data_IF_274061190585
#
_entry.id   IF_274061190585
#
_cell.length_a   1.000
_cell.length_b   1.000
_cell.length_c   1.000
_cell.angle_alpha   90.00
_cell.angle_beta   90.00
_cell.angle_gamma   90.00
#
_symmetry.space_group_name_H-M   'P 1'
#
loop_
_entity.id
_entity.type
_entity.pdbx_description
1 polymer ?
#
# COMPACT_ATOMS: atom_id res chain seq x y z
N UNK A 1 -0.98 -1.94 48.31
CA UNK A 1 -1.44 -3.31 48.05
C UNK A 1 -0.64 -4.28 49.51
N UNK A 2 -1.30 -5.64 50.05
CA UNK A 2 -0.08 -6.34 50.29
C UNK A 2 0.02 -7.72 49.98
N UNK A 3 1.63 -7.52 50.13
CA UNK A 3 2.01 -8.95 49.42
C UNK A 3 1.04 -10.45 49.97
N UNK A 4 1.15 -11.41 49.45
CA UNK A 4 0.73 -11.98 49.83
C UNK A 4 0.96 -13.63 50.15
N UNK A 5 2.48 -13.13 50.25
CA UNK A 5 3.44 -14.28 50.45
C UNK A 5 3.55 -13.78 52.05
N UNK A 6 3.99 -12.34 52.38
CA UNK A 6 4.94 -12.36 53.72
C UNK A 6 4.31 -11.12 54.46
N UNK A 7 2.96 -10.38 53.52
CA UNK A 7 2.34 -9.91 54.11
C UNK A 7 2.70 -8.30 54.39
N UNK A 8 3.69 -7.96 53.45
CA UNK A 8 4.45 -6.56 53.68
C UNK A 8 3.53 -5.32 52.85
N UNK A 9 3.29 -3.96 52.96
CA UNK A 9 2.80 -3.03 53.00
C UNK A 9 3.39 -2.79 51.42
N UNK A 10 3.00 -2.79 50.20
CA UNK A 10 3.75 -1.75 49.30
C UNK A 10 2.97 -0.83 48.43
N UNK A 11 3.46 -0.28 47.65
CA UNK A 11 2.75 0.77 47.07
C UNK A 11 1.86 -0.21 45.87
N UNK A 12 0.81 0.86 45.34
CA UNK A 12 0.10 0.11 44.30
C UNK A 12 1.01 -0.05 42.68
N UNK A 13 1.58 0.27 42.26
CA UNK A 13 2.25 0.47 41.36
C UNK A 13 3.86 -0.24 41.58
N UNK A 14 3.50 -1.21 42.52
CA UNK A 14 4.93 -2.23 42.59
C UNK A 14 4.95 -3.38 41.86
N UNK A 15 5.85 -3.45 40.87
CA UNK A 15 5.86 -4.97 40.27
C UNK A 15 5.55 -6.67 41.58
N UNK A 16 6.70 -5.87 41.92
CA UNK A 16 7.44 -6.98 43.11
C UNK A 16 7.44 -6.34 44.41
N UNK A 17 7.65 -7.37 45.28
CA UNK A 17 7.09 -6.97 47.12
C UNK A 17 8.63 -6.96 47.32
N UNK A 18 8.89 -5.39 48.15
CA UNK A 18 9.98 -4.82 48.31
C UNK A 18 11.21 -5.61 49.60
N UNK A 19 10.02 -6.76 50.15
CA UNK A 19 10.84 -6.98 50.81
C UNK A 19 11.41 -8.68 50.37
N UNK A 20 10.09 -9.61 50.14
CA UNK A 20 10.73 -11.24 49.58
C UNK A 20 10.83 -11.04 48.00
N UNK A 21 10.26 -10.03 47.07
CA UNK A 21 10.25 -9.59 45.57
C UNK A 21 9.30 -10.83 44.97
N UNK A 22 8.22 -11.32 45.85
CA UNK A 22 7.18 -11.86 45.34
C UNK A 22 6.28 -11.22 44.38
N UNK A 23 6.01 -11.57 42.84
CA UNK A 23 5.43 -10.68 41.81
C UNK A 23 3.82 -10.47 42.70
N UNK A 24 3.60 -9.19 42.65
CA UNK A 24 1.95 -8.91 43.06
C UNK A 24 1.18 -8.54 41.51
N UNK A 25 2.12 -8.20 40.33
CA UNK A 25 1.10 -8.11 39.44
C UNK A 25 0.98 -8.82 38.37
N UNK A 26 0.20 -9.78 37.55
CA UNK A 26 0.44 -10.46 36.57
C UNK A 26 1.27 -9.71 35.74
N UNK A 27 2.09 -9.50 34.68
CA UNK A 27 2.78 -9.36 34.21
C UNK A 27 1.71 -8.94 32.68
N UNK A 28 2.19 -7.40 32.41
CA UNK A 28 0.96 -6.86 31.53
C UNK A 28 1.28 -7.86 30.21
N UNK A 29 -0.57 -8.06 29.53
CA UNK A 29 -0.74 -8.79 28.25
C UNK A 29 0.38 -7.92 27.50
N UNK A 30 1.01 -8.54 26.90
CA UNK A 30 1.87 -7.88 25.44
C UNK A 30 0.58 -7.80 24.89
N UNK A 31 -0.53 -6.32 24.68
CA UNK A 31 -1.76 -5.94 23.34
C UNK A 31 -0.55 -6.10 22.38
N UNK A 32 -0.61 -7.24 21.41
CA UNK A 32 0.19 -7.26 20.23
C UNK A 32 -1.57 -6.05 19.10
N UNK A 33 -0.63 -5.22 19.02
CA UNK A 33 -1.76 -4.27 18.27
C UNK A 33 -1.98 -4.55 16.81
N UNK A 34 -2.90 -6.03 16.34
CA UNK A 34 -3.04 -5.62 15.02
C UNK A 34 -3.11 -5.14 14.06
N UNK A 35 -2.18 -4.40 13.31
CA UNK A 35 -2.55 -3.48 12.71
C UNK A 35 -3.25 -3.78 10.99
N UNK A 36 -4.37 -2.77 10.42
CA UNK A 36 -5.30 -3.40 9.63
C UNK A 36 -4.44 -3.33 8.79
N UNK A 37 -4.10 -4.58 7.99
CA UNK A 37 -3.34 -5.27 6.99
C UNK A 37 -4.26 -4.83 5.89
N UNK A 38 -5.14 -4.53 5.87
CA UNK A 38 -5.71 -3.49 4.48
C UNK A 38 -5.52 -2.31 4.08
N UNK A 39 -5.30 -1.18 4.90
CA UNK A 39 -4.39 0.03 5.28
C UNK A 39 -2.95 -0.57 3.88
N UNK A 40 -2.29 -1.25 4.34
CA UNK A 40 -1.12 -2.29 3.10
C UNK A 40 -1.79 -2.25 1.54
N UNK A 41 -2.99 -2.49 1.66
CA UNK A 41 -3.62 -3.32 0.29
C UNK A 41 -3.76 -1.95 -0.60
N UNK A 42 -4.74 -1.00 0.03
CA UNK A 42 -5.33 -0.06 -1.23
C UNK A 42 -4.89 1.41 -0.46
N UNK A 43 -3.69 1.95 -1.33
CA UNK A 43 -2.95 2.97 -1.36
C UNK A 43 -3.63 4.07 -1.20
N UNK A 44 -4.69 4.33 -0.41
CA UNK A 44 -5.82 5.88 -0.25
C UNK A 44 -4.55 7.19 -0.57
N UNK A 45 -4.12 7.33 0.60
CA UNK A 45 -3.34 8.16 0.97
C UNK A 45 -2.14 8.43 -0.56
N UNK A 46 -2.26 7.64 -1.47
CA UNK A 46 -1.31 7.81 -3.01
C UNK A 46 -2.60 7.74 -4.32
N UNK A 47 -3.36 8.41 -4.41
CA UNK A 47 -4.14 9.14 -5.64
C UNK A 47 -3.98 9.00 -7.08
N UNK A 48 -2.52 9.28 -7.23
CA UNK A 48 -2.03 8.89 -8.34
C UNK A 48 -1.76 7.59 -8.88
N UNK A 49 -1.41 6.66 -7.99
CA UNK A 49 -0.46 5.81 -8.15
C UNK A 49 -2.28 4.58 -7.90
N UNK A 50 -3.20 4.76 -7.44
CA UNK A 50 -4.65 4.06 -7.21
C UNK A 50 -5.16 4.32 -8.98
N UNK A 51 -5.49 5.72 -9.19
CA UNK A 51 -5.81 5.75 -10.43
C UNK A 51 -5.14 5.14 -11.44
N UNK A 52 -3.60 5.34 -11.71
CA UNK A 52 -2.83 4.52 -12.42
C UNK A 52 -2.91 3.35 -12.39
N UNK A 53 -3.17 2.41 -11.55
CA UNK A 53 -3.85 0.96 -11.26
C UNK A 53 -4.82 0.51 -12.32
N UNK A 54 -6.34 1.65 -11.93
CA UNK A 54 -7.43 1.49 -12.15
C UNK A 54 -7.54 1.55 -13.71
N UNK A 55 -6.78 2.80 -14.55
CA UNK A 55 -6.37 2.78 -16.00
C UNK A 55 -5.73 1.95 -16.36
N UNK A 56 -4.84 1.49 -15.86
CA UNK A 56 -3.66 0.22 -16.43
C UNK A 56 -4.46 -1.13 -16.67
N UNK A 57 -5.59 -1.61 -15.88
CA UNK A 57 -6.34 -2.71 -15.52
C UNK A 57 -7.34 -2.33 -16.76
N UNK A 58 -7.88 -1.18 -16.95
CA UNK A 58 -8.86 -1.16 -18.11
C UNK A 58 -8.72 -0.82 -19.09
N UNK A 59 -6.64 -0.69 -19.30
CA UNK A 59 -6.36 -0.32 -20.95
C UNK A 59 -6.13 -1.60 -21.05
N UNK A 60 -6.60 -2.91 -20.48
CA UNK A 60 -6.16 -4.02 -21.35
C UNK A 60 -7.73 -4.30 -22.49
N UNK A 61 -8.99 -3.70 -22.17
CA UNK A 61 -9.71 -3.84 -23.27
C UNK A 61 -9.42 -2.77 -24.50
N UNK A 62 -9.47 -3.16 -25.63
CA UNK A 62 -8.90 -2.93 -26.74
C UNK A 62 -9.44 -1.61 -27.30
N UNK A 63 -9.24 -0.69 -28.21
CA UNK A 63 -9.48 0.72 -28.19
C UNK A 63 -9.62 1.76 -27.37
N UNK A 64 -10.05 1.54 -26.10
CA UNK A 64 -10.18 2.14 -24.62
C UNK A 64 -8.38 2.06 -24.48
N UNK A 65 -8.03 1.20 -24.64
CA UNK A 65 -6.85 1.02 -23.74
C UNK A 65 -5.67 1.95 -24.19
N UNK A 66 -5.50 2.93 -25.88
CA UNK A 66 -4.74 3.43 -25.98
C UNK A 66 -5.48 4.91 -25.19
N UNK A 67 -6.60 5.67 -25.03
CA UNK A 67 -6.38 6.57 -24.13
C UNK A 67 -6.52 6.40 -22.89
N UNK A 68 -6.74 5.14 -21.79
CA UNK A 68 -6.45 5.03 -20.47
C UNK A 68 -4.72 4.80 -20.11
N UNK A 69 -4.62 4.35 -21.10
CA UNK A 69 -2.80 3.61 -21.04
C UNK A 69 -2.24 4.58 -21.13
N UNK A 70 -2.16 5.45 -21.93
CA UNK A 70 -0.85 6.69 -21.94
C UNK A 70 -1.09 6.93 -20.67
N UNK A 71 -2.65 7.76 -19.57
CA UNK A 71 -2.70 8.78 -18.77
C UNK A 71 -1.83 7.46 -17.78
N UNK A 72 -2.45 6.14 -17.58
CA UNK A 72 -2.24 5.03 -16.49
C UNK A 72 -0.59 5.11 -16.31
N UNK A 73 0.23 5.46 -17.18
CA UNK A 73 1.96 5.08 -17.84
C UNK A 73 2.29 6.37 -16.87
N UNK A 74 1.85 8.08 -17.12
CA UNK A 74 2.38 9.08 -16.50
C UNK A 74 2.01 9.23 -14.73
N UNK A 75 0.64 8.57 -15.08
CA UNK A 75 0.12 8.87 -13.37
C UNK A 75 0.66 7.42 -12.58
N UNK A 76 1.38 6.71 -13.01
CA UNK A 76 2.04 5.70 -12.61
C UNK A 76 3.37 6.15 -12.23
N UNK A 77 4.13 6.71 -12.64
CA UNK A 77 5.22 7.70 -12.25
C UNK A 77 4.94 8.56 -11.31
N UNK A 78 4.24 9.28 -11.31
CA UNK A 78 3.88 10.30 -10.20
C UNK A 78 3.55 9.72 -8.89
N UNK A 79 2.87 8.16 -8.80
CA UNK A 79 2.46 7.52 -8.23
C UNK A 79 3.77 7.26 -7.40
N UNK A 80 4.55 6.37 -8.02
CA UNK A 80 6.03 6.11 -7.81
C UNK A 80 6.79 7.16 -7.10
N UNK A 81 6.91 8.42 -6.89
CA UNK A 81 7.36 9.36 -7.03
C UNK A 81 6.65 9.86 -5.87
N UNK A 82 5.38 9.77 -5.57
CA UNK A 82 4.63 10.13 -4.15
C UNK A 82 5.03 8.96 -3.08
N UNK A 83 5.24 7.99 -4.00
CA UNK A 83 5.79 6.41 -2.75
C UNK A 83 7.12 6.60 -2.38
N UNK A 84 8.09 7.24 -2.92
CA UNK A 84 9.64 7.68 -2.44
C UNK A 84 9.61 8.75 -1.58
N UNK A 85 8.46 10.07 -1.96
CA UNK A 85 8.88 10.80 -1.06
C UNK A 85 8.04 10.59 0.42
N UNK A 86 6.77 9.96 0.24
CA UNK A 86 6.02 9.85 1.32
C UNK A 86 5.76 8.55 1.29
N UNK A 87 6.80 7.28 2.37
CA UNK A 87 6.48 5.81 2.48
C UNK A 87 5.42 5.18 3.01
N UNK A 88 4.76 6.02 3.75
CA UNK A 88 3.96 6.41 4.55
C UNK A 88 2.96 6.23 3.55
N UNK A 89 2.61 6.70 2.60
CA UNK A 89 1.41 6.87 1.50
C UNK A 89 1.46 5.08 0.50
N UNK A 90 2.73 4.28 0.45
CA UNK A 90 2.83 3.13 -0.01
C UNK A 90 2.07 3.04 -1.57
N UNK A 91 1.40 2.10 -2.07
CA UNK A 91 1.33 2.36 -3.86
C UNK A 91 2.12 2.03 -4.40
N UNK A 92 3.65 1.34 -4.19
CA UNK A 92 4.58 0.94 -5.04
C UNK A 92 4.20 -0.13 -6.65
N UNK A 93 3.38 -1.19 -5.89
CA UNK A 93 2.60 -2.36 -6.30
C UNK A 93 1.52 -1.55 -7.11
N UNK A 94 0.69 -0.73 -6.75
CA UNK A 94 -0.13 0.06 -7.66
C UNK A 94 0.78 0.59 -8.89
N UNK A 95 1.18 1.58 -8.57
CA UNK A 95 2.09 2.27 -9.39
C UNK A 95 2.93 1.48 -10.57
N UNK A 96 3.58 0.44 -10.24
CA UNK A 96 3.91 -0.27 -10.89
C UNK A 96 3.07 -1.15 -12.30
N UNK A 97 2.23 -1.36 -11.56
CA UNK A 97 0.64 -1.94 -12.73
C UNK A 97 0.25 -0.97 -13.81
N UNK A 98 0.19 0.35 -13.01
CA UNK A 98 -0.02 1.50 -14.06
C UNK A 98 1.06 1.75 -15.14
N UNK A 99 2.04 1.38 -14.59
CA UNK A 99 3.12 1.73 -15.34
C UNK A 99 3.44 0.63 -16.60
N UNK A 100 3.58 -0.54 -16.28
CA UNK A 100 3.91 -1.96 -16.69
C UNK A 100 2.55 -2.19 -17.52
N UNK A 101 1.19 -2.46 -17.42
CA UNK A 101 0.05 -2.48 -18.18
C UNK A 101 -0.30 -1.41 -19.32
N UNK A 102 -0.73 -0.44 -18.48
CA UNK A 102 -0.87 0.58 -18.84
C UNK A 102 -0.07 1.56 -20.21
N UNK A 103 1.55 1.34 -19.64
CA UNK A 103 1.84 1.63 -21.29
C UNK A 103 2.39 0.41 -21.73
N UNK A 104 2.35 -0.77 -21.56
CA UNK A 104 2.23 -1.88 -22.87
C UNK A 104 1.10 -1.83 -23.57
N UNK A 105 0.30 -2.06 -23.19
CA UNK A 105 -1.27 -1.62 -23.74
C UNK A 105 -1.22 -0.66 -24.46
N UNK A 106 -0.73 0.68 -23.87
CA UNK A 106 -1.48 2.06 -24.40
C UNK A 106 -0.52 2.08 -25.65
N UNK A 107 1.07 1.98 -25.74
CA UNK A 107 1.63 2.14 -26.79
C UNK A 107 1.40 0.70 -27.76
N UNK A 108 1.27 -0.34 -27.43
CA UNK A 108 1.07 -1.27 -27.86
C UNK A 108 0.02 -0.98 -29.16
N UNK A 109 -1.75 -0.53 -28.44
CA UNK A 109 -2.67 -0.13 -29.35
C UNK A 109 -2.40 0.99 -30.59
N UNK A 110 -1.09 1.89 -29.58
CA UNK A 110 -1.20 3.35 -30.56
C UNK A 110 -0.38 3.22 -31.81
N UNK A 111 0.65 1.84 -31.34
CA UNK A 111 1.62 1.19 -32.86
C UNK A 111 0.65 0.64 -34.02
N UNK A 112 -0.60 -0.19 -33.61
CA UNK A 112 -1.44 -0.88 -34.22
C UNK A 112 -2.48 -0.07 -35.02
N UNK A 113 -2.76 0.87 -34.12
CA UNK A 113 -3.61 2.15 -34.76
C UNK A 113 -2.81 2.92 -36.05
N UNK A 114 -1.65 3.57 -35.86
CA UNK A 114 -0.39 4.30 -36.82
C UNK A 114 -0.50 3.04 -38.04
N UNK A 115 0.13 1.82 -37.60
CA UNK A 115 0.17 0.53 -38.75
C UNK A 115 -0.81 0.71 -39.61
N UNK A 116 -2.25 0.37 -39.11
CA UNK A 116 -3.33 0.21 -39.81
C UNK A 116 -3.94 1.64 -40.38
N UNK A 117 -3.70 2.59 -40.37
CA UNK A 117 -3.60 4.03 -41.12
C UNK A 117 -2.47 4.11 -42.15
N UNK A 118 -1.69 3.46 -41.76
CA UNK A 118 -0.20 3.53 -43.18
C UNK A 118 -0.53 2.14 -43.63
N UNK A 119 -0.88 0.87 -43.86
CA UNK A 119 -1.37 0.11 -44.31
C UNK A 119 -2.47 0.88 -45.35
N UNK A 120 -4.07 0.95 -44.92
CA UNK A 120 -5.19 1.58 -45.67
C UNK A 120 -4.81 2.97 -46.53
N UNK A 121 -3.76 3.53 -46.36
CA UNK A 121 -3.08 4.67 -47.30
C UNK A 121 -2.16 4.36 -48.24
N UNK A 122 -1.72 2.72 -48.23
CA UNK A 122 -0.54 2.67 -49.23
C UNK A 122 -1.38 1.70 -50.12
N UNK A 123 -2.44 1.15 -49.78
CA UNK A 123 -3.22 0.29 -50.73
C UNK A 123 -4.48 1.34 -51.31
#
# INVERSE_FOLDING_TARGET
MFCPRCGTQNDDNNYKCIKCQEILHPAPTKVVVQTDDLAGLIPYKNSPALIAYYLGVFSLIPLIGVLLGIPAFFLGLKGLRVAREHPEARGKAHAWVGILAGGFFGFLYLGLIVWWIVAVAVE
#
